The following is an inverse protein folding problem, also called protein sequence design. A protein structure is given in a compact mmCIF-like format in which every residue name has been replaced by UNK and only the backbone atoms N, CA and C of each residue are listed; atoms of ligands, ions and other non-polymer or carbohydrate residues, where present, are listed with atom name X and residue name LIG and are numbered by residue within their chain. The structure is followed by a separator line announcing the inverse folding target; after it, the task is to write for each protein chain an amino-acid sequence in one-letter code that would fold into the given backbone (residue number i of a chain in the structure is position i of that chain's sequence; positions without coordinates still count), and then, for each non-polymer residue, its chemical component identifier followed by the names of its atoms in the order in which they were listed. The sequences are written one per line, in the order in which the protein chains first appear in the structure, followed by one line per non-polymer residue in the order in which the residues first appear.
data_IF_095018850176
#
_entry.id   IF_095018850176
#
_cell.length_a   1.000
_cell.length_b   1.000
_cell.length_c   1.000
_cell.angle_alpha   90.00
_cell.angle_beta   90.00
_cell.angle_gamma   90.00
#
_symmetry.space_group_name_H-M   'P 1'
#
loop_
_entity.id
_entity.type
_entity.pdbx_description
1 polymer ?
#
# COMPACT_ATOMS: atom_id res chain seq x y z
N UNK A 1 -30.68 -20.78 -5.93
CA UNK A 1 -29.84 -19.22 -6.49
C UNK A 1 -28.84 -18.86 -6.47
N UNK A 2 -28.38 -18.66 -7.92
CA UNK A 2 -27.00 -18.65 -7.90
C UNK A 2 -26.60 -16.93 -8.06
N UNK A 3 -25.53 -16.63 -7.49
CA UNK A 3 -25.31 -15.10 -7.06
C UNK A 3 -23.77 -15.17 -8.25
N UNK A 4 -24.19 -14.15 -8.77
CA UNK A 4 -23.07 -13.94 -10.18
C UNK A 4 -22.25 -12.55 -9.80
N UNK A 5 -21.19 -12.50 -9.60
CA UNK A 5 -20.29 -11.44 -9.37
C UNK A 5 -19.38 -10.81 -10.75
N UNK A 6 -20.67 -10.34 -11.86
CA UNK A 6 -19.84 -9.93 -13.27
C UNK A 6 -20.14 -8.59 -13.43
N UNK A 7 -19.43 -7.58 -12.63
CA UNK A 7 -18.78 -6.13 -13.18
C UNK A 7 -18.17 -5.22 -12.35
N UNK A 8 -16.65 -4.99 -11.75
CA UNK A 8 -16.19 -4.75 -10.87
C UNK A 8 -15.95 -2.97 -11.23
N UNK A 9 -16.85 -2.56 -12.42
CA UNK A 9 -16.54 -1.25 -12.91
C UNK A 9 -17.09 -0.07 -11.77
N UNK A 10 -15.99 0.61 -11.39
CA UNK A 10 -16.71 1.76 -10.20
C UNK A 10 -16.93 3.40 -11.19
N UNK A 11 -17.93 3.93 -10.92
CA UNK A 11 -18.88 4.98 -11.55
C UNK A 11 -18.42 5.99 -11.22
N UNK A 12 -18.47 7.54 -11.90
CA UNK A 12 -18.24 8.26 -10.80
C UNK A 12 -18.87 9.53 -11.38
N UNK A 13 -19.91 10.10 -10.69
CA UNK A 13 -20.76 11.12 -11.71
C UNK A 13 -20.19 12.47 -11.24
N UNK A 14 -20.09 13.68 -11.94
CA UNK A 14 -20.45 14.84 -11.72
C UNK A 14 -21.54 15.37 -11.24
N UNK A 15 -21.74 16.54 -10.34
CA UNK A 15 -23.14 16.70 -10.15
C UNK A 15 -23.70 17.92 -11.07
N UNK A 16 -25.01 17.68 -11.42
CA UNK A 16 -25.64 17.41 -12.38
C UNK A 16 -26.50 19.03 -12.30
N UNK A 17 -26.00 20.11 -13.16
CA UNK A 17 -27.11 21.46 -13.31
C UNK A 17 -28.62 21.07 -13.78
N UNK A 18 -29.47 21.56 -12.44
CA UNK A 18 -30.83 21.78 -12.94
C UNK A 18 -31.36 22.82 -14.45
N UNK A 19 -31.61 22.71 -15.12
CA UNK A 19 -32.50 23.56 -16.13
C UNK A 19 -33.34 23.62 -15.66
N UNK A 20 -33.80 24.91 -15.06
CA UNK A 20 -35.19 25.30 -14.77
C UNK A 20 -35.82 25.29 -16.23
N UNK A 21 -36.95 24.68 -16.53
CA UNK A 21 -38.33 25.48 -16.95
C UNK A 21 -39.68 24.93 -16.19
N UNK A 22 -40.57 25.31 -16.49
CA UNK A 22 -42.11 25.41 -16.44
C UNK A 22 -43.25 24.31 -17.29
N UNK A 23 -44.10 23.36 -16.45
CA UNK A 23 -45.07 22.81 -16.83
C UNK A 23 -45.62 22.20 -15.84
N UNK A 24 -46.78 22.47 -15.08
CA UNK A 24 -47.85 21.91 -14.40
C UNK A 24 -48.81 20.76 -15.38
N UNK A 25 -49.23 19.98 -15.00
CA UNK A 25 -50.50 19.83 -13.91
C UNK A 25 -51.15 19.47 -13.28
N UNK A 26 -52.01 19.81 -12.10
CA UNK A 26 -52.88 18.85 -10.92
C UNK A 26 -53.24 17.66 -10.99
N UNK A 27 -53.24 16.79 -9.92
CA UNK A 27 -53.93 15.90 -9.36
C UNK A 27 -53.78 15.79 -7.84
N UNK A 28 -54.97 16.80 -7.58
CA UNK A 28 -55.66 16.51 -5.97
C UNK A 28 -54.98 14.69 -5.22
N UNK A 29 -55.09 14.95 -4.23
CA UNK A 29 -55.54 15.35 -2.69
C UNK A 29 -54.38 15.30 -1.18
N UNK A 30 -54.92 15.39 -0.59
CA UNK A 30 -54.66 14.74 1.25
C UNK A 30 -53.55 14.57 1.33
N UNK A 31 -52.82 14.71 2.73
CA UNK A 31 -53.23 15.33 4.25
C UNK A 31 -52.10 15.67 5.18
N UNK A 32 -52.67 16.71 5.91
CA UNK A 32 -51.79 17.66 6.93
C UNK A 32 -52.15 16.67 8.16
N UNK A 33 -51.31 16.61 9.10
CA UNK A 33 -51.81 17.41 10.21
C UNK A 33 -51.01 18.91 10.77
N UNK A 34 -51.49 19.59 11.66
CA UNK A 34 -50.64 20.65 11.93
C UNK A 34 -49.74 20.16 13.54
N UNK A 35 -48.87 20.76 13.28
CA UNK A 35 -47.72 21.08 14.81
C UNK A 35 -47.14 22.39 14.86
N UNK A 36 -47.69 23.32 15.70
CA UNK A 36 -47.28 24.23 15.98
C UNK A 36 -47.00 24.76 17.41
N UNK A 37 -45.94 25.36 18.16
CA UNK A 37 -45.14 25.82 18.87
C UNK A 37 -43.75 25.39 18.77
N UNK A 38 -42.85 26.44 18.91
CA UNK A 38 -42.74 27.69 19.34
C UNK A 38 -41.97 28.17 20.24
N UNK A 39 -40.45 28.61 20.18
CA UNK A 39 -39.77 28.64 21.80
C UNK A 39 -38.36 29.26 21.10
N UNK A 40 -38.10 30.37 22.08
CA UNK A 40 -37.47 31.99 21.37
C UNK A 40 -36.13 32.18 21.42
N UNK A 41 -36.24 33.37 20.82
CA UNK A 41 -34.96 34.06 21.09
C UNK A 41 -34.15 33.95 22.21
N UNK A 42 -32.78 33.23 21.78
CA UNK A 42 -32.12 33.66 22.90
C UNK A 42 -30.88 34.73 22.57
N UNK A 43 -31.04 36.11 23.64
CA UNK A 43 -30.07 36.69 23.77
C UNK A 43 -29.00 36.68 23.70
N UNK A 44 -27.78 37.34 22.62
CA UNK A 44 -26.13 37.43 22.74
C UNK A 44 -25.56 37.27 24.19
N UNK A 45 -24.54 36.94 24.38
CA UNK A 45 -23.60 37.36 25.95
C UNK A 45 -23.10 38.09 25.98
N UNK A 46 -23.54 39.35 27.12
CA UNK A 46 -23.02 40.13 27.44
C UNK A 46 -21.53 40.74 27.43
N UNK A 47 -21.26 41.91 26.67
CA UNK A 47 -19.77 42.45 26.96
C UNK A 47 -19.42 42.87 28.14
N UNK A 48 -18.36 42.51 28.80
CA UNK A 48 -17.61 43.46 30.39
C UNK A 48 -17.41 44.80 29.84
N UNK A 49 -18.40 45.69 30.60
CA UNK A 49 -17.96 46.99 30.48
C UNK A 49 -16.79 47.34 30.98
N UNK A 50 -15.60 48.14 30.84
CA UNK A 50 -14.56 48.84 31.11
C UNK A 50 -15.06 49.80 31.05
N UNK A 51 -14.45 50.86 32.42
CA UNK A 51 -14.98 52.17 32.81
C UNK A 51 -13.52 52.82 32.29
N UNK A 52 -13.82 54.24 31.30
CA UNK A 52 -12.91 55.00 31.04
C UNK A 52 -12.11 55.62 31.75
N UNK A 53 -10.82 55.78 31.91
CA UNK A 53 -9.96 57.06 32.48
C UNK A 53 -8.68 57.01 32.23
N UNK A 54 -8.30 58.29 31.82
CA UNK A 54 -7.12 58.40 31.75
C UNK A 54 -6.65 59.12 30.07
N UNK A 55 -7.13 60.03 29.51
CA UNK A 55 -6.08 61.54 28.95
C UNK A 55 -4.67 61.76 29.50
N UNK A 56 -3.36 61.55 29.03
CA UNK A 56 -2.25 61.79 29.43
C UNK A 56 -1.39 61.18 28.11
N UNK A 57 -0.85 62.18 26.95
CA UNK A 57 -0.02 61.81 26.01
C UNK A 57 1.40 61.51 26.76
N UNK A 58 2.12 60.86 25.53
CA UNK A 58 3.26 61.46 24.59
C UNK A 58 4.02 60.43 23.74
N UNK A 59 4.36 61.52 22.56
CA UNK A 59 5.24 60.88 21.35
C UNK A 59 6.55 59.91 21.80
N UNK A 60 6.30 58.75 21.45
CA UNK A 60 7.82 57.99 20.67
C UNK A 60 7.58 57.02 19.62
N UNK A 61 8.42 57.04 18.13
CA UNK A 61 8.48 56.03 17.58
C UNK A 61 8.87 54.92 18.17
N UNK A 62 8.11 53.10 17.67
CA UNK A 62 9.32 52.34 17.98
C UNK A 62 8.22 50.84 17.35
N UNK A 63 8.64 50.75 15.99
CA UNK A 63 8.60 48.77 15.72
C UNK A 63 7.40 48.55 15.35
N UNK A 64 7.27 48.10 14.46
CA UNK A 64 6.01 47.20 13.83
C UNK A 64 6.39 45.64 14.25
N UNK A 65 5.42 45.23 15.31
CA UNK A 65 6.06 43.92 15.98
C UNK A 65 4.26 43.43 15.02
N UNK A 66 5.34 42.34 14.29
CA UNK A 66 4.22 42.14 12.95
C UNK A 66 3.43 40.43 13.35
N UNK A 67 2.40 40.61 13.83
CA UNK A 67 1.04 39.32 13.80
C UNK A 67 2.34 37.82 13.69
N UNK A 68 1.95 37.27 14.54
CA UNK A 68 2.34 35.80 15.08
C UNK A 68 1.30 34.91 15.85
N UNK A 69 0.47 35.49 15.86
CA UNK A 69 -0.96 34.99 16.95
C UNK A 69 -1.69 34.86 16.52
N UNK A 70 -1.97 35.20 15.04
CA UNK A 70 -3.60 34.91 14.25
C UNK A 70 -3.51 33.41 13.96
N UNK A 71 -2.89 32.89 13.83
CA UNK A 71 -2.60 31.52 13.25
C UNK A 71 -3.46 30.42 13.25
N UNK A 72 -3.77 30.52 14.92
CA UNK A 72 -4.24 28.82 15.45
C UNK A 72 -5.59 29.37 15.51
N UNK A 73 -6.83 30.17 15.64
CA UNK A 73 -8.20 30.01 14.77
C UNK A 73 -8.20 29.65 13.70
N UNK A 74 -7.65 30.55 12.56
CA UNK A 74 -7.68 29.88 11.31
C UNK A 74 -7.67 28.93 10.99
N UNK A 75 -6.58 27.80 11.61
CA UNK A 75 -6.08 26.41 11.74
C UNK A 75 -7.36 25.29 12.16
N UNK A 76 -8.07 25.94 13.12
CA UNK A 76 -9.16 25.40 13.68
C UNK A 76 -10.50 25.47 12.67
N UNK A 77 -10.52 26.67 12.23
CA UNK A 77 -12.17 26.69 11.42
C UNK A 77 -11.45 26.10 10.01
N UNK A 78 -10.51 26.06 9.73
CA UNK A 78 -9.71 25.46 8.26
C UNK A 78 -10.50 23.64 8.46
N UNK A 79 -10.01 22.83 9.33
CA UNK A 79 -10.53 21.52 9.87
C UNK A 79 -11.85 21.42 9.87
N UNK A 80 -12.93 21.96 10.49
CA UNK A 80 -14.22 22.47 10.55
C UNK A 80 -14.85 22.45 9.52
N UNK A 81 -14.04 22.96 8.63
CA UNK A 81 -14.95 23.47 7.28
C UNK A 81 -14.26 22.22 6.49
N UNK A 82 -13.22 21.46 6.59
CA UNK A 82 -12.82 19.89 5.74
C UNK A 82 -13.43 18.67 6.16
N UNK A 83 -13.75 19.02 7.47
CA UNK A 83 -14.82 17.99 8.06
C UNK A 83 -16.04 17.52 7.63
N UNK A 84 -16.55 18.61 7.78
CA UNK A 84 -17.80 19.16 7.08
C UNK A 84 -17.92 18.84 5.65
N UNK A 85 -17.10 19.17 5.03
CA UNK A 85 -17.10 18.86 2.94
C UNK A 85 -16.62 17.25 3.34
N UNK A 86 -15.70 16.67 3.94
CA UNK A 86 -15.63 15.36 3.87
C UNK A 86 -17.59 14.52 4.35
N UNK A 87 -17.54 14.74 5.25
CA UNK A 87 -18.65 14.24 5.23
C UNK A 87 -19.85 14.30 4.48
N UNK A 88 -20.43 15.87 4.24
CA UNK A 88 -21.37 16.14 3.51
C UNK A 88 -21.11 15.67 1.99
N UNK A 89 -19.54 15.87 1.57
CA UNK A 89 -19.38 16.09 0.08
C UNK A 89 -19.22 14.64 -0.44
N UNK A 90 -18.77 13.94 0.83
CA UNK A 90 -18.06 12.24 0.72
C UNK A 90 -18.74 11.78 1.00
N UNK A 91 -19.19 11.43 2.58
CA UNK A 91 -19.77 10.31 2.95
C UNK A 91 -21.21 10.37 2.69
N UNK A 92 -21.57 11.30 2.89
CA UNK A 92 -23.42 11.28 2.38
C UNK A 92 -23.32 11.52 1.12
N UNK A 93 -22.60 11.59 0.13
CA UNK A 93 -22.34 11.57 -1.47
C UNK A 93 -23.17 9.91 -1.71
N UNK A 94 -24.31 10.08 -1.99
CA UNK A 94 -24.93 8.65 -2.19
C UNK A 94 -23.78 7.52 -2.62
N UNK A 95 -23.22 6.49 -1.95
CA UNK A 95 -22.88 5.72 -3.05
C UNK A 95 -23.70 4.02 -2.72
N UNK A 96 -24.20 4.72 -4.03
CA UNK A 96 -25.35 3.86 -4.77
C UNK A 96 -24.70 2.60 -5.08
N UNK A 97 -24.14 1.06 -5.14
CA UNK A 97 -23.73 0.37 -6.23
C UNK A 97 -22.35 0.52 -6.97
N UNK A 98 -21.90 0.97 -6.01
CA UNK A 98 -19.85 1.66 -6.48
C UNK A 98 -20.23 2.67 -7.33
N UNK A 99 -21.18 3.97 -7.31
CA UNK A 99 -21.14 4.89 -8.22
C UNK A 99 -21.06 5.91 -6.98
N UNK A 100 -19.82 6.83 -7.36
CA UNK A 100 -19.41 7.42 -5.97
C UNK A 100 -20.05 9.00 -7.10
N UNK A 101 -20.52 10.04 -6.19
CA UNK A 101 -20.96 11.02 -6.67
C UNK A 101 -20.30 12.19 -5.80
N UNK A 102 -19.55 13.30 -6.56
CA UNK A 102 -18.54 13.81 -6.52
C UNK A 102 -18.07 15.09 -6.97
N UNK A 103 -17.21 15.92 -6.04
CA UNK A 103 -17.21 17.15 -6.90
C UNK A 103 -15.74 17.11 -7.75
N UNK A 104 -16.08 17.79 -9.09
CA UNK A 104 -15.20 17.54 -9.67
C UNK A 104 -13.84 18.84 -9.63
N UNK A 105 -14.20 19.75 -8.72
CA UNK A 105 -12.90 20.87 -8.28
C UNK A 105 -12.15 20.15 -7.50
N UNK A 106 -12.70 19.41 -6.34
CA UNK A 106 -11.94 18.29 -5.70
C UNK A 106 -11.05 17.76 -6.03
N UNK A 107 -11.89 16.41 -6.96
CA UNK A 107 -11.51 15.28 -7.69
C UNK A 107 -10.06 15.83 -9.00
N UNK A 108 -9.83 17.40 -9.08
CA UNK A 108 -9.03 18.09 -10.30
C UNK A 108 -7.93 17.61 -9.07
N UNK A 109 -7.82 17.43 -7.89
CA UNK A 109 -6.24 17.16 -7.41
C UNK A 109 -5.83 16.11 -7.71
N UNK A 110 -6.31 14.93 -7.98
CA UNK A 110 -5.56 13.90 -8.61
C UNK A 110 -5.72 14.31 -9.86
N UNK A 111 -3.88 13.60 -10.09
CA UNK A 111 -3.43 13.83 -11.81
C UNK A 111 -4.41 12.96 -13.06
N UNK A 112 -4.13 12.05 -12.35
CA UNK A 112 -4.93 11.04 -13.19
C UNK A 112 -6.77 11.27 -13.45
N UNK A 113 -7.36 11.54 -12.47
CA UNK A 113 -8.92 12.03 -12.52
C UNK A 113 -9.09 13.46 -13.05
N UNK A 114 -7.77 14.65 -13.15
CA UNK A 114 -8.10 15.70 -13.87
C UNK A 114 -7.82 15.48 -15.31
N UNK A 115 -6.51 14.27 -15.59
CA UNK A 115 -6.79 14.61 -16.81
C UNK A 115 -7.89 13.64 -17.66
N UNK A 116 -8.63 11.96 -16.79
CA UNK A 116 -9.79 11.53 -16.97
C UNK A 116 -10.70 12.92 -17.54
N UNK A 117 -11.16 13.45 -16.46
CA UNK A 117 -12.20 15.29 -16.68
C UNK A 117 -12.10 15.55 -18.06
N UNK A 118 -10.70 16.11 -18.31
CA UNK A 118 -10.30 16.82 -19.43
C UNK A 118 -10.20 15.73 -20.47
N UNK A 119 -10.63 14.95 -20.73
CA UNK A 119 -10.44 13.73 -22.02
C UNK A 119 -11.82 13.26 -22.40
N UNK A 120 -12.90 13.25 -21.19
CA UNK A 120 -13.96 12.23 -21.10
C UNK A 120 -15.20 13.80 -22.56
N UNK A 121 -15.63 12.84 -23.19
CA UNK A 121 -16.52 13.47 -23.87
C UNK A 121 -18.22 14.46 -23.26
N UNK A 122 -18.01 15.90 -23.29
CA UNK A 122 -18.75 16.86 -23.02
C UNK A 122 -19.84 16.13 -22.36
N UNK A 123 -20.54 15.15 -22.64
CA UNK A 123 -21.84 14.88 -22.69
C UNK A 123 -22.62 14.85 -21.14
N UNK A 124 -23.48 15.15 -21.08
CA UNK A 124 -24.09 15.67 -19.47
C UNK A 124 -25.27 14.72 -19.30
N UNK A 125 -25.02 13.79 -17.94
CA UNK A 125 -23.98 13.87 -17.36
C UNK A 125 -22.61 13.25 -17.31
N UNK A 126 -21.28 14.18 -16.89
CA UNK A 126 -19.92 13.43 -17.00
C UNK A 126 -19.50 12.51 -15.58
N UNK A 127 -19.69 10.88 -16.56
CA UNK A 127 -19.81 9.86 -15.78
C UNK A 127 -18.20 9.54 -16.41
N UNK A 128 -17.42 8.84 -15.29
CA UNK A 128 -16.13 9.01 -15.50
C UNK A 128 -16.51 6.98 -15.20
N UNK A 129 -15.86 6.17 -16.11
CA UNK A 129 -16.18 5.04 -15.52
C UNK A 129 -14.05 4.33 -15.25
N UNK A 130 -14.06 3.79 -14.22
CA UNK A 130 -12.48 3.41 -13.74
C UNK A 130 -12.46 1.67 -13.19
N UNK A 131 -12.27 1.03 -14.81
CA UNK A 131 -12.07 -0.23 -14.12
C UNK A 131 -10.68 -1.04 -13.38
N UNK A 132 -11.41 -1.58 -12.30
CA UNK A 132 -10.24 -1.60 -11.38
C UNK A 132 -10.03 -2.81 -11.45
N UNK A 133 -10.49 -3.83 -12.45
CA UNK A 133 -10.47 -5.07 -12.57
C UNK A 133 -9.45 -5.91 -13.40
N UNK A 134 -8.57 -4.71 -14.12
CA UNK A 134 -6.90 -4.69 -14.63
C UNK A 134 -5.59 -4.80 -13.35
N UNK A 135 -6.09 -4.31 -12.17
CA UNK A 135 -5.11 -3.92 -11.44
C UNK A 135 -5.41 -4.38 -9.79
N UNK A 136 -4.69 -5.91 -9.29
CA UNK A 136 -5.45 -6.65 -8.51
C UNK A 136 -5.61 -6.38 -7.21
N UNK A 137 -3.94 -5.39 -7.36
CA UNK A 137 -4.04 -4.71 -5.42
C UNK A 137 -4.36 -3.30 -5.56
N UNK A 138 -5.37 -3.08 -6.41
CA UNK A 138 -6.77 -2.15 -5.78
C UNK A 138 -8.14 -2.52 -5.78
N UNK A 139 -8.28 -2.34 -4.48
CA UNK A 139 -9.16 -2.43 -3.52
C UNK A 139 -10.55 -1.54 -3.68
N UNK A 140 -11.93 -1.84 -3.54
CA UNK A 140 -12.69 -1.02 -3.53
C UNK A 140 -12.77 -0.43 -2.24
N UNK A 141 -12.33 -0.81 -1.05
CA UNK A 141 -11.71 0.29 -0.12
C UNK A 141 -10.65 1.08 -0.03
N UNK A 142 -9.59 0.27 -0.50
CA UNK A 142 -8.29 1.33 -0.92
C UNK A 142 -8.70 2.55 -1.65
N UNK A 143 -9.19 2.32 -2.82
CA UNK A 143 -9.54 3.26 -3.44
C UNK A 143 -10.67 4.46 -3.03
N UNK A 144 -11.89 3.72 -2.51
CA UNK A 144 -12.16 4.33 -1.57
C UNK A 144 -11.61 5.77 -0.39
N UNK A 145 -10.82 4.73 0.17
CA UNK A 145 -10.48 5.79 1.17
C UNK A 145 -9.44 6.83 0.10
N UNK A 146 -8.01 6.45 -0.70
CA UNK A 146 -7.91 7.55 -1.78
C UNK A 146 -8.98 8.89 -2.24
N UNK A 147 -9.70 8.59 -2.60
CA UNK A 147 -10.63 9.57 -3.06
C UNK A 147 -11.29 10.30 -1.54
N UNK A 148 -11.75 9.88 -0.26
CA UNK A 148 -12.35 10.51 0.55
C UNK A 148 -10.82 11.26 1.24
N UNK A 149 -9.60 10.80 1.07
CA UNK A 149 -8.23 11.53 1.01
C UNK A 149 -8.21 13.18 0.46
N UNK A 150 -8.73 13.00 -1.01
CA UNK A 150 -8.69 14.29 -1.68
C UNK A 150 -9.59 15.34 -1.07
N UNK A 151 -10.73 15.06 -0.20
CA UNK A 151 -11.77 15.69 0.78
C UNK A 151 -10.86 16.53 2.01
N UNK A 152 -10.36 15.64 2.69
CA UNK A 152 -9.83 15.60 3.58
C UNK A 152 -8.42 14.58 4.31
N UNK A 153 -7.35 15.06 5.18
CA UNK A 153 -6.58 14.19 5.48
C UNK A 153 -7.04 13.17 6.96
N UNK A 154 -8.54 13.24 7.02
CA UNK A 154 -8.75 12.52 8.19
C UNK A 154 -8.68 10.89 7.79
N UNK A 155 -8.71 10.94 6.38
CA UNK A 155 -8.99 9.70 5.50
C UNK A 155 -7.48 8.48 6.33
N UNK A 156 -6.54 9.67 6.65
CA UNK A 156 -5.15 8.54 6.82
C UNK A 156 -5.79 8.03 8.18
N UNK A 157 -6.65 7.87 8.85
CA UNK A 157 -7.08 7.51 10.41
C UNK A 157 -7.50 6.46 10.01
N UNK A 158 -8.56 5.80 8.30
CA UNK A 158 -8.58 4.69 7.42
C UNK A 158 -7.31 3.82 7.23
N UNK A 159 -6.48 3.75 7.35
CA UNK A 159 -5.21 3.20 6.63
C UNK A 159 -4.92 2.69 7.85
N UNK A 160 -4.28 1.14 7.71
CA UNK A 160 -4.51 0.08 8.88
C UNK A 160 -3.50 -0.84 8.02
N UNK A 161 -3.11 -2.33 8.77
CA UNK A 161 -1.83 -2.56 7.87
C UNK A 161 -2.80 -3.59 6.72
N UNK A 162 -3.95 -4.27 6.72
CA UNK A 162 -4.57 -5.06 6.51
C UNK A 162 -4.98 -4.11 4.77
N UNK A 163 -5.32 -2.97 4.94
CA UNK A 163 -6.11 -2.27 3.66
C UNK A 163 -4.61 -1.08 2.99
N UNK A 164 -3.52 -1.11 3.72
CA UNK A 164 -2.30 0.00 3.38
C UNK A 164 -1.49 -0.35 2.15
N UNK A 165 -1.72 -1.73 1.64
CA UNK A 165 -0.74 -1.72 0.29
C UNK A 165 -2.28 -1.91 -0.94
N UNK A 166 -2.95 -1.58 -0.52
CA UNK A 166 -4.34 -1.30 -1.23
C UNK A 166 -4.43 -0.04 -1.51
N UNK A 167 -4.60 0.89 -0.46
CA UNK A 167 -4.28 2.52 -0.54
C UNK A 167 -3.25 3.13 -0.74
N UNK A 168 -2.16 2.55 -0.86
CA UNK A 168 -0.66 2.78 -1.26
C UNK A 168 -1.05 3.31 -2.64
N UNK A 169 -1.40 1.49 -3.81
CA UNK A 169 -1.25 1.45 -5.13
C UNK A 169 -2.58 2.37 -5.49
N UNK A 170 -3.76 2.77 -5.03
CA UNK A 170 -4.89 3.88 -5.38
C UNK A 170 -4.22 5.04 -5.27
N UNK A 171 -3.54 5.47 -4.59
CA UNK A 171 -2.76 7.20 -4.39
C UNK A 171 -2.26 6.53 -5.31
N UNK A 172 -0.85 6.01 -5.50
CA UNK A 172 -0.01 5.88 -6.37
C UNK A 172 -0.77 6.45 -7.99
N UNK A 173 -1.69 5.14 -8.55
CA UNK A 173 -3.12 5.49 -9.66
C UNK A 173 -3.62 6.65 -9.76
N UNK A 174 -4.22 7.29 -8.63
CA UNK A 174 -4.92 7.97 -8.50
C UNK A 174 -3.77 9.87 -9.02
N UNK A 175 -2.89 9.20 -8.37
CA UNK A 175 -1.68 10.83 -8.26
C UNK A 175 -2.18 12.04 -7.72
N UNK A 176 -0.91 12.99 -7.33
CA UNK A 176 -1.14 13.89 -6.74
C UNK A 176 -1.51 13.67 -4.95
N UNK A 177 -1.29 12.73 -4.74
CA UNK A 177 -1.28 12.32 -2.87
C UNK A 177 -0.26 11.60 -2.31
N UNK A 178 1.42 12.71 -2.66
CA UNK A 178 2.47 11.96 -1.76
C UNK A 178 2.02 11.41 -0.22
N UNK A 179 1.48 12.50 0.19
CA UNK A 179 1.67 11.82 1.95
C UNK A 179 1.02 11.18 2.19
N UNK A 180 -0.77 10.46 1.50
CA UNK A 180 -1.36 9.28 1.55
C UNK A 180 -0.53 8.29 1.26
N UNK A 181 0.51 8.52 0.17
CA UNK A 181 0.96 7.16 -0.32
C UNK A 181 2.30 6.88 0.62
N UNK A 182 3.23 8.11 1.00
CA UNK A 182 4.16 8.41 1.67
C UNK A 182 3.26 7.19 3.38
N UNK A 183 2.38 7.83 4.21
CA UNK A 183 1.84 7.28 5.38
C UNK A 183 1.43 5.69 5.07
N UNK A 184 0.62 5.18 3.55
CA UNK A 184 0.35 4.21 3.73
C UNK A 184 1.47 3.08 3.35
N UNK A 185 3.06 3.38 2.77
CA UNK A 185 4.20 2.93 3.36
C UNK A 185 4.67 2.33 4.07
N UNK A 186 4.39 3.54 4.97
CA UNK A 186 5.31 3.23 6.45
C UNK A 186 4.01 2.51 6.94
N UNK A 187 2.88 2.76 7.22
CA UNK A 187 1.83 1.18 7.32
C UNK A 187 2.32 -0.16 6.93
N UNK A 188 2.56 -0.23 6.00
CA UNK A 188 2.73 -1.45 5.08
C UNK A 188 4.77 -1.85 5.65
N UNK A 189 5.48 -0.99 5.68
CA UNK A 189 6.74 -1.11 6.09
C UNK A 189 6.80 -1.75 7.88
N UNK A 190 5.89 -1.05 8.64
CA UNK A 190 5.81 -1.37 9.63
C UNK A 190 4.58 -2.79 10.21
N UNK A 191 4.28 -2.98 10.01
CA UNK A 191 3.63 -4.55 9.31
C UNK A 191 4.10 -5.65 8.78
N UNK A 192 5.50 -5.47 8.52
CA UNK A 192 6.19 -6.57 7.88
C UNK A 192 7.00 -7.21 9.09
N UNK A 193 6.44 -8.62 9.33
CA UNK A 193 6.39 -9.56 10.32
C UNK A 193 6.75 -11.23 10.01
N UNK A 194 7.16 -11.82 11.10
CA UNK A 194 7.58 -13.40 10.88
C UNK A 194 5.98 -13.96 10.42
N UNK A 195 4.84 -13.41 10.95
CA UNK A 195 3.03 -13.91 10.77
C UNK A 195 2.93 -13.48 9.24
N UNK A 196 2.88 -11.93 8.71
CA UNK A 196 2.72 -11.29 7.75
C UNK A 196 4.02 -11.71 6.41
N UNK A 197 4.95 -12.00 6.38
CA UNK A 197 6.05 -12.30 5.87
C UNK A 197 5.38 -13.04 4.54
N UNK A 198 4.92 -14.11 4.48
CA UNK A 198 3.98 -15.07 3.28
C UNK A 198 3.56 -14.38 2.30
N UNK A 199 2.09 -13.15 2.70
CA UNK A 199 1.66 -12.38 1.71
C UNK A 199 3.03 -11.45 1.30
N UNK A 200 3.80 -11.02 1.87
CA UNK A 200 4.84 -10.27 1.51
C UNK A 200 5.44 -10.77 0.42
N UNK A 201 6.29 -12.02 0.57
CA UNK A 201 6.75 -12.71 -0.32
C UNK A 201 6.11 -13.09 -1.44
N UNK A 202 4.78 -13.23 -1.58
CA UNK A 202 3.68 -13.48 -2.67
C UNK A 202 3.56 -12.20 -3.63
N UNK A 203 3.89 -11.19 -3.19
CA UNK A 203 3.62 -9.95 -3.30
C UNK A 203 5.19 -9.71 -4.05
N UNK A 204 6.08 -9.76 -3.64
CA UNK A 204 7.79 -9.22 -3.95
C UNK A 204 7.97 -10.04 -5.56
N UNK A 205 7.15 -11.61 -5.38
CA UNK A 205 6.91 -12.68 -6.69
C UNK A 205 6.46 -11.64 -7.66
N UNK A 206 4.86 -11.52 -7.31
CA UNK A 206 4.33 -11.00 -8.31
C UNK A 206 5.17 -9.62 -9.20
N UNK A 207 6.19 -9.06 -8.41
CA UNK A 207 6.67 -7.93 -8.89
C UNK A 207 7.90 -8.38 -10.10
N UNK A 208 8.86 -9.30 -9.58
CA UNK A 208 9.40 -10.19 -10.44
C UNK A 208 8.86 -10.88 -11.50
N UNK A 209 7.71 -11.79 -11.17
CA UNK A 209 7.21 -12.51 -12.24
C UNK A 209 6.94 -11.87 -13.89
N UNK A 210 6.41 -10.33 -13.69
CA UNK A 210 6.26 -9.55 -15.02
C UNK A 210 7.71 -9.07 -15.86
N UNK A 211 8.90 -9.59 -15.33
CA UNK A 211 10.13 -8.98 -15.86
C UNK A 211 10.95 -9.94 -16.96
N UNK A 212 10.25 -11.24 -16.40
CA UNK A 212 11.07 -12.82 -17.18
C UNK A 212 10.24 -13.11 -18.44
N UNK A 213 10.86 -12.80 -19.22
CA UNK A 213 11.31 -13.79 -20.88
C UNK A 213 10.15 -12.87 -21.85
N UNK A 214 10.59 -11.73 -22.60
CA UNK A 214 10.28 -11.43 -23.58
C UNK A 214 11.61 -13.05 -24.62
N UNK A 215 10.33 -13.77 -25.12
CA UNK A 215 10.41 -14.74 -26.15
C UNK A 215 11.34 -13.70 -27.08
N UNK A 216 12.83 -14.59 -27.51
CA UNK A 216 13.64 -14.23 -28.37
C UNK A 216 12.91 -13.82 -29.25
N UNK A 217 12.13 -12.80 -30.26
CA UNK A 217 11.67 -12.88 -31.36
C UNK A 217 12.29 -11.14 -31.94
N UNK A 218 13.08 -11.48 -32.59
CA UNK A 218 13.41 -10.61 -33.91
C UNK A 218 13.87 -9.37 -33.46
N UNK A 219 14.98 -9.20 -33.72
CA UNK A 219 16.01 -8.19 -34.06
C UNK A 219 16.02 -7.54 -35.30
N UNK A 220 14.86 -6.66 -34.55
CA UNK A 220 14.61 -5.22 -35.57
C UNK A 220 15.24 -3.96 -34.77
N UNK A 221 16.16 -3.56 -35.25
CA UNK A 221 16.43 -2.03 -35.01
C UNK A 221 15.19 -1.20 -35.06
N UNK A 222 14.93 -0.60 -33.77
CA UNK A 222 14.25 0.70 -33.97
C UNK A 222 14.30 0.84 -32.60
N UNK A 223 14.52 2.19 -32.47
CA UNK A 223 14.34 3.24 -31.29
C UNK A 223 14.58 2.75 -29.70
N UNK A 224 16.17 3.34 -29.29
CA UNK A 224 16.33 3.49 -27.75
C UNK A 224 15.43 4.87 -27.41
N UNK A 225 14.09 4.53 -27.14
CA UNK A 225 13.60 5.78 -26.21
C UNK A 225 12.44 4.91 -25.20
N UNK A 226 12.78 5.22 -24.30
CA UNK A 226 11.96 4.67 -23.30
C UNK A 226 11.42 3.46 -22.85
N UNK A 227 11.84 2.62 -21.47
CA UNK A 227 11.31 1.80 -20.60
C UNK A 227 10.21 1.79 -21.11
N UNK A 228 9.17 1.24 -21.34
CA UNK A 228 8.24 0.44 -20.97
C UNK A 228 7.63 -0.88 -21.03
N UNK A 229 8.60 -1.01 -20.27
CA UNK A 229 8.45 -2.31 -19.30
C UNK A 229 7.46 -1.73 -18.45
N UNK A 230 6.65 -2.34 -18.06
CA UNK A 230 5.26 -1.99 -17.48
C UNK A 230 5.91 -1.50 -16.25
N UNK A 231 5.43 -0.78 -16.08
CA UNK A 231 5.94 -0.02 -14.36
C UNK A 231 4.78 -0.36 -13.45
N UNK A 232 5.40 -1.11 -12.54
CA UNK A 232 4.60 -1.51 -11.24
C UNK A 232 3.35 0.25 -10.81
N UNK A 233 2.21 -0.04 -10.61
CA UNK A 233 1.15 0.82 -10.72
C UNK A 233 1.74 1.59 -9.15
N UNK A 234 2.55 1.04 -8.13
CA UNK A 234 3.24 1.22 -6.87
C UNK A 234 4.77 2.16 -7.40
N UNK A 235 4.82 2.38 -8.34
CA UNK A 235 6.00 2.72 -9.07
C UNK A 235 7.61 2.96 -8.16
N UNK A 236 8.02 3.84 -7.20
CA UNK A 236 9.23 3.74 -6.72
C UNK A 236 8.63 2.75 -5.45
N UNK A 237 7.31 3.04 -4.73
CA UNK A 237 7.55 2.27 -3.73
C UNK A 237 6.97 0.56 -3.81
N UNK A 238 6.96 -0.06 -5.01
CA UNK A 238 7.45 -1.14 -5.66
C UNK A 238 8.65 -1.85 -5.14
N UNK A 239 10.09 -1.34 -5.12
CA UNK A 239 10.97 -1.87 -5.64
C UNK A 239 11.57 -1.43 -3.62
N UNK A 240 11.39 -0.09 -2.78
CA UNK A 240 11.23 0.08 -1.34
C UNK A 240 10.74 -0.93 -1.22
N UNK A 241 9.43 -1.60 -1.22
CA UNK A 241 8.69 -2.37 0.03
C UNK A 241 9.35 -3.73 -0.46
N UNK A 242 9.68 -3.90 -1.41
CA UNK A 242 10.57 -5.21 -1.82
C UNK A 242 12.34 -5.56 -0.64
N UNK A 243 12.84 -4.52 -1.03
CA UNK A 243 13.69 -4.14 -0.71
C UNK A 243 13.69 -4.26 1.26
N UNK A 244 12.52 -3.63 1.64
CA UNK A 244 12.15 -3.84 3.04
C UNK A 244 12.06 -5.18 3.66
N UNK A 245 10.93 -5.58 2.63
CA UNK A 245 11.07 -6.92 3.01
C UNK A 245 12.07 -7.95 2.92
N UNK A 246 12.90 -7.89 1.94
CA UNK A 246 14.50 -8.76 1.72
C UNK A 246 15.22 -8.69 3.12
N UNK A 247 15.35 -7.01 3.26
CA UNK A 247 15.99 -6.24 4.51
C UNK A 247 15.75 -6.66 5.46
N UNK A 248 14.48 -7.13 6.13
CA UNK A 248 13.93 -8.03 7.01
C UNK A 248 13.63 -9.45 6.98
N UNK A 249 13.69 -9.80 5.96
CA UNK A 249 13.84 -11.72 6.18
C UNK A 249 15.35 -12.09 6.31
N UNK A 250 16.47 -11.18 5.76
CA UNK A 250 17.36 -11.52 5.54
C UNK A 250 17.96 -11.10 6.62
N UNK A 251 18.29 -9.64 6.87
CA UNK A 251 18.79 -8.92 8.45
C UNK A 251 18.22 -9.40 9.72
N UNK A 252 17.00 -8.67 9.66
CA UNK A 252 16.39 -8.77 10.78
C UNK A 252 16.02 -10.32 11.98
N UNK A 253 14.85 -11.10 10.29
CA UNK A 253 14.52 -12.05 10.85
C UNK A 253 15.74 -13.26 11.87
N UNK A 254 16.35 -13.20 11.06
CA UNK A 254 17.47 -14.57 11.81
C UNK A 254 17.82 -14.32 12.66
N UNK A 255 18.10 -13.08 13.21
CA UNK A 255 18.19 -12.35 14.45
C UNK A 255 17.41 -12.55 15.67
N UNK A 256 16.18 -12.20 15.27
CA UNK A 256 14.99 -12.35 16.04
C UNK A 256 14.51 -13.93 16.55
N UNK A 257 15.35 -14.80 15.21
CA UNK A 257 14.28 -16.16 15.78
C UNK A 257 15.91 -16.84 16.36
N UNK A 258 17.00 -16.20 16.62
CA UNK A 258 18.55 -17.08 16.84
C UNK A 258 18.56 -17.99 16.07
N UNK A 259 18.38 -17.82 14.59
CA UNK A 259 18.53 -19.29 13.26
C UNK A 259 19.78 -19.34 13.47
N UNK A 260 21.71 -18.25 13.94
CA UNK A 260 22.80 -18.68 13.66
C UNK A 260 23.37 -18.75 15.27
N UNK A 261 22.47 -19.24 16.21
CA UNK A 261 22.98 -19.15 17.70
C UNK A 261 23.48 -20.08 17.88
N UNK A 262 24.88 -20.76 19.04
CA UNK A 262 25.48 -21.69 19.15
C UNK A 262 24.50 -22.68 19.61
N UNK A 263 23.94 -23.37 19.45
CA UNK A 263 22.61 -24.48 19.87
C UNK A 263 23.78 -24.54 21.25
N UNK A 264 22.78 -24.17 22.69
CA UNK A 264 23.57 -24.77 24.03
C UNK A 264 23.30 -25.84 23.80
N UNK A 265 25.03 -26.51 23.72
CA UNK A 265 25.29 -27.45 24.02
C UNK A 265 24.46 -28.87 25.30
N UNK A 266 23.58 -29.72 24.87
CA UNK A 266 22.89 -30.59 25.23
C UNK A 266 22.90 -30.99 26.93
N UNK A 267 22.03 -30.41 28.10
CA UNK A 267 22.86 -30.40 29.13
C UNK A 267 22.94 -32.37 29.79
N UNK A 268 24.20 -32.48 30.42
CA UNK A 268 24.58 -33.62 30.98
C UNK A 268 23.49 -34.27 31.42
N UNK A 269 23.03 -35.60 31.09
CA UNK A 269 22.26 -36.62 31.44
C UNK A 269 21.87 -36.80 32.52
N UNK A 270 22.30 -35.76 33.94
CA UNK A 270 22.24 -36.32 35.27
C UNK A 270 21.09 -35.20 36.48
N UNK A 271 20.45 -34.51 35.61
CA UNK A 271 19.25 -33.72 36.05
C UNK A 271 18.28 -33.56 35.79
N UNK A 272 16.89 -34.01 36.29
CA UNK A 272 16.21 -34.35 36.14
C UNK A 272 15.14 -32.86 37.02
N UNK A 273 15.16 -32.05 36.24
CA UNK A 273 14.25 -31.28 35.92
C UNK A 273 12.94 -31.19 34.81
N UNK A 274 12.08 -30.87 35.06
CA UNK A 274 10.98 -30.74 34.32
C UNK A 274 10.97 -29.42 33.17
N UNK A 275 12.40 -29.27 32.31
CA UNK A 275 12.03 -27.42 31.70
C UNK A 275 12.12 -27.74 30.24
N UNK A 276 11.49 -27.04 29.93
CA UNK A 276 11.01 -27.03 28.33
C UNK A 276 10.52 -28.00 27.71
N UNK A 277 9.03 -27.99 27.02
CA UNK A 277 8.19 -28.97 26.04
C UNK A 277 9.52 -29.27 25.34
N UNK A 278 9.64 -30.04 24.78
CA UNK A 278 10.95 -30.88 23.99
C UNK A 278 10.15 -30.15 22.27
N UNK A 279 8.46 -29.70 22.15
CA UNK A 279 7.93 -29.62 20.76
C UNK A 279 8.05 -28.09 20.03
N UNK A 280 9.14 -27.58 20.42
CA UNK A 280 8.94 -25.80 19.63
C UNK A 280 9.92 -25.99 18.85
N UNK A 281 9.92 -25.67 17.54
CA UNK A 281 11.40 -25.57 17.03
C UNK A 281 12.25 -25.34 16.85
N UNK A 282 13.39 -25.24 16.66
CA UNK A 282 14.58 -24.36 16.72
C UNK A 282 14.03 -23.09 15.80
N UNK A 283 14.67 -21.87 16.13
CA UNK A 283 14.41 -20.76 15.30
C UNK A 283 15.66 -21.40 13.88
N UNK A 284 16.43 -21.81 13.63
CA UNK A 284 17.15 -22.52 12.89
C UNK A 284 15.76 -23.09 11.76
N UNK A 285 15.31 -23.99 12.33
CA UNK A 285 14.00 -24.94 11.95
C UNK A 285 13.23 -24.08 11.20
N UNK A 286 12.95 -23.35 11.75
CA UNK A 286 11.71 -22.33 11.43
C UNK A 286 12.22 -21.33 10.21
N UNK A 287 13.59 -20.78 10.53
CA UNK A 287 14.40 -20.07 9.14
C UNK A 287 14.27 -20.91 7.95
N UNK A 288 14.60 -22.02 8.20
CA UNK A 288 15.20 -23.24 7.05
C UNK A 288 13.67 -23.70 6.43
N UNK A 289 12.77 -23.43 6.90
CA UNK A 289 11.76 -23.94 6.79
C UNK A 289 10.72 -22.56 5.96
N UNK A 290 11.13 -21.65 5.87
CA UNK A 290 10.81 -20.53 5.57
C UNK A 290 11.56 -20.18 3.51
N UNK A 291 12.72 -20.68 3.91
CA UNK A 291 13.54 -20.66 2.97
C UNK A 291 13.20 -21.50 2.06
N UNK A 292 12.20 -23.00 2.47
CA UNK A 292 11.90 -23.65 1.28
C UNK A 292 10.82 -23.46 0.14
N UNK A 293 9.49 -22.61 0.89
CA UNK A 293 8.89 -21.58 0.32
C UNK A 293 9.53 -20.63 -0.91
N UNK A 294 10.56 -19.87 -0.70
CA UNK A 294 10.99 -19.39 -1.54
C UNK A 294 11.26 -19.80 -2.87
N UNK A 295 10.76 -18.71 -4.19
CA UNK A 295 11.20 -18.97 -5.76
C UNK A 295 12.82 -18.84 -5.50
N UNK A 296 13.65 -19.75 -6.43
CA UNK A 296 14.76 -19.27 -6.57
C UNK A 296 15.40 -18.09 -6.56
N UNK A 297 14.85 -17.34 -7.98
CA UNK A 297 15.51 -16.45 -7.69
C UNK A 297 15.72 -15.40 -6.50
N UNK A 298 14.14 -15.39 -5.44
CA UNK A 298 14.58 -15.29 -4.18
C UNK A 298 15.70 -15.76 -3.04
N UNK A 299 15.37 -17.18 -3.43
CA UNK A 299 16.30 -17.87 -2.35
C UNK A 299 18.09 -17.72 -2.57
N UNK A 300 17.95 -17.73 -4.25
CA UNK A 300 19.73 -17.56 -4.59
C UNK A 300 20.25 -15.87 -4.10
N UNK A 301 19.42 -15.07 -4.39
CA UNK A 301 19.68 -13.28 -3.72
C UNK A 301 19.34 -13.11 -2.27
N UNK A 302 18.89 -14.79 -1.52
CA UNK A 302 18.98 -14.06 0.01
C UNK A 302 20.34 -14.64 0.19
N UNK A 303 20.39 -16.16 -0.11
CA UNK A 303 21.57 -17.15 0.47
C UNK A 303 23.26 -16.12 0.10
N UNK A 304 22.65 -15.45 -1.19
CA UNK A 304 24.37 -14.82 -1.87
C UNK A 304 24.50 -13.70 -1.23
N UNK A 305 23.53 -12.77 -0.51
CA UNK A 305 23.26 -11.77 0.21
C UNK A 305 24.31 -11.52 1.64
N UNK A 306 25.65 -10.68 1.13
CA UNK A 306 26.72 -10.75 2.34
C UNK A 306 25.58 -10.28 3.87
N UNK A 307 23.85 -9.65 3.44
CA UNK A 307 23.38 -9.38 4.77
C UNK A 307 22.66 -10.69 6.07
N UNK A 308 22.99 -11.60 5.20
CA UNK A 308 23.09 -12.81 5.99
C UNK A 308 23.43 -12.80 7.12
N UNK A 309 23.88 -13.11 8.17
CA UNK A 309 24.10 -13.14 9.45
C UNK A 309 25.09 -14.23 9.89
N UNK A 310 25.03 -15.36 9.12
CA UNK A 310 25.83 -16.35 8.81
C UNK A 310 27.47 -15.83 9.58
N UNK A 311 27.69 -16.54 10.72
CA UNK A 311 29.27 -16.29 11.37
C UNK A 311 30.20 -16.74 10.05
N UNK A 312 29.96 -17.80 9.75
CA UNK A 312 31.27 -17.68 8.54
C UNK A 312 30.68 -18.72 6.92
N UNK A 313 31.25 -19.00 6.03
CA UNK A 313 30.63 -18.95 4.62
C UNK A 313 30.59 -20.80 4.83
N UNK A 314 31.34 -21.40 5.84
CA UNK A 314 30.62 -23.02 5.84
C UNK A 314 29.93 -23.03 6.93
N UNK A 315 29.46 -22.02 7.69
CA UNK A 315 27.52 -22.13 8.28
C UNK A 315 26.91 -22.16 7.13
N UNK A 316 26.84 -20.53 6.62
CA UNK A 316 26.20 -20.52 5.14
C UNK A 316 26.31 -21.38 4.30
N UNK A 317 27.05 -22.01 4.29
CA UNK A 317 27.24 -23.70 3.07
C UNK A 317 26.63 -24.61 3.05
N UNK A 318 26.55 -25.02 4.70
CA UNK A 318 25.82 -25.69 5.58
C UNK A 318 23.80 -25.32 5.45
N UNK A 319 23.98 -24.11 5.79
CA UNK A 319 22.37 -23.75 5.71
C UNK A 319 21.86 -23.89 4.37
N UNK A 320 22.71 -23.35 3.55
CA UNK A 320 21.86 -23.09 2.25
C UNK A 320 21.94 -24.63 1.70
N UNK A 321 23.43 -25.84 2.09
CA UNK A 321 22.61 -27.49 1.47
C UNK A 321 21.47 -27.74 2.22
N UNK A 322 21.33 -27.34 3.70
CA UNK A 322 20.17 -28.30 4.15
C UNK A 322 18.82 -27.07 3.47
N UNK A 323 18.72 -26.56 3.18
CA UNK A 323 17.85 -25.34 2.38
C UNK A 323 17.20 -26.37 0.92
N UNK A 324 18.73 -26.68 0.30
CA UNK A 324 18.39 -27.50 -0.82
C UNK A 324 17.81 -28.63 -0.32
N UNK A 325 18.60 -29.60 0.38
CA UNK A 325 17.79 -30.76 0.74
C UNK A 325 16.35 -30.70 1.30
N UNK A 326 15.96 -29.98 1.61
CA UNK A 326 14.48 -29.73 1.98
C UNK A 326 13.71 -29.40 0.93
N UNK A 327 13.87 -28.77 0.04
CA UNK A 327 13.12 -28.18 -1.05
C UNK A 327 13.05 -29.66 -1.76
N UNK A 328 11.45 -29.49 -1.26
CA UNK A 328 10.69 -30.85 -2.59
C UNK A 328 10.81 -30.84 -4.25
N UNK A 329 11.64 -31.44 -4.96
CA UNK A 329 11.49 -31.72 -6.60
C UNK A 329 10.54 -31.27 -6.81
N UNK A 330 8.93 -30.91 -6.61
CA UNK A 330 7.76 -31.01 -6.87
C UNK A 330 6.69 -29.91 -7.19
N UNK A 331 7.26 -28.39 -7.14
CA UNK A 331 6.63 -27.38 -7.34
C UNK A 331 6.82 -26.50 -8.39
N UNK A 332 6.57 -26.92 -9.26
CA UNK A 332 6.94 -26.30 -10.97
C UNK A 332 8.09 -25.73 -10.97
N UNK A 333 9.18 -26.61 -10.20
CA UNK A 333 10.63 -25.93 -10.25
C UNK A 333 11.21 -26.77 -11.49
N UNK A 334 11.64 -26.09 -12.39
CA UNK A 334 12.44 -26.87 -13.78
C UNK A 334 13.42 -27.35 -13.65
N UNK A 335 14.38 -27.21 -12.44
CA UNK A 335 15.68 -27.60 -12.49
C UNK A 335 16.07 -27.95 -11.11
N UNK A 336 17.59 -29.03 -11.10
CA UNK A 336 18.03 -29.60 -9.87
C UNK A 336 18.75 -27.79 -9.47
N UNK A 337 18.48 -27.89 -7.93
CA UNK A 337 19.22 -26.48 -7.44
C UNK A 337 20.74 -26.95 -6.57
N UNK A 338 21.54 -26.95 -6.55
CA UNK A 338 23.06 -27.15 -5.94
C UNK A 338 23.80 -25.81 -5.42
N UNK A 339 24.33 -26.00 -4.32
CA UNK A 339 25.25 -24.79 -3.75
C UNK A 339 26.87 -25.31 -3.89
N UNK A 340 27.25 -24.21 -4.48
CA UNK A 340 28.73 -24.46 -4.25
C UNK A 340 29.75 -22.97 -3.41
N UNK A 341 30.58 -23.44 -3.46
CA UNK A 341 31.55 -23.04 -2.46
C UNK A 341 32.71 -22.20 -3.13
N UNK A 342 32.73 -20.69 -3.78
CA UNK A 342 33.10 -20.42 -4.91
C UNK A 342 34.79 -19.65 -3.70
N UNK A 343 35.89 -20.35 -4.20
CA UNK A 343 36.94 -19.61 -4.01
C UNK A 343 37.93 -18.32 -4.77
N UNK A 344 37.95 -17.39 -3.73
CA UNK A 344 38.27 -16.20 -4.34
C UNK A 344 37.19 -15.06 -4.74
N UNK A 345 36.16 -14.90 -4.91
CA UNK A 345 35.73 -13.98 -4.56
C UNK A 345 35.47 -12.41 -3.84
N UNK A 346 36.76 -12.06 -4.78
CA UNK A 346 36.77 -10.20 -3.73
C UNK A 346 35.10 -9.29 -3.49
N UNK A 347 34.67 -9.57 -2.06
CA UNK A 347 33.97 -8.65 -1.63
C UNK A 347 32.57 -9.08 -1.83
N UNK A 348 32.42 -10.33 -1.64
CA UNK A 348 30.87 -11.00 -1.51
C UNK A 348 30.75 -12.51 -1.21
N UNK A 349 29.36 -13.07 -0.79
CA UNK A 349 29.25 -14.20 -0.08
C UNK A 349 30.16 -15.40 -0.96
N UNK A 350 31.21 -16.26 -0.85
CA UNK A 350 31.62 -17.36 -1.12
C UNK A 350 30.77 -18.57 -1.73
N UNK A 351 29.72 -18.36 -1.38
CA UNK A 351 29.05 -19.58 -1.12
C UNK A 351 27.56 -18.75 -2.11
N UNK A 352 27.61 -19.73 -3.57
CA UNK A 352 26.99 -19.27 -4.59
C UNK A 352 25.54 -20.51 -4.64
N UNK A 353 24.55 -20.36 -5.49
CA UNK A 353 23.75 -21.19 -5.44
C UNK A 353 23.62 -21.28 -7.20
N UNK A 354 23.66 -22.36 -7.55
CA UNK A 354 23.49 -22.99 -8.88
C UNK A 354 21.89 -23.69 -9.36
N UNK A 355 21.48 -23.39 -10.36
CA UNK A 355 20.30 -24.19 -11.00
C UNK A 355 20.60 -24.97 -12.63
N UNK A 356 20.84 -26.08 -12.89
CA UNK A 356 20.82 -26.72 -14.06
C UNK A 356 19.08 -27.07 -14.63
N UNK A 357 18.62 -26.52 -15.25
CA UNK A 357 17.30 -26.73 -15.87
C UNK A 357 17.28 -28.44 -16.66
N UNK A 358 16.66 -29.07 -16.52
CA UNK A 358 16.62 -30.07 -16.84
C UNK A 358 16.85 -29.77 -18.30
N UNK A 359 17.30 -30.51 -19.30
CA UNK A 359 17.23 -30.44 -20.50
C UNK A 359 16.22 -31.32 -20.95
N UNK A 360 15.08 -30.71 -21.76
CA UNK A 360 13.80 -31.37 -22.52
C UNK A 360 14.79 -32.20 -23.35
N UNK A 361 14.21 -33.95 -23.31
CA UNK A 361 14.83 -34.89 -24.45
C UNK A 361 14.09 -34.36 -25.70
N UNK A 362 14.79 -33.78 -26.41
CA UNK A 362 14.59 -33.27 -27.78
C UNK A 362 14.34 -34.86 -28.64
N UNK A 363 13.06 -35.19 -29.04
CA UNK A 363 12.69 -36.32 -29.54
C UNK A 363 13.25 -36.21 -30.83
N UNK A 364 14.15 -37.00 -30.99
CA UNK A 364 14.48 -37.68 -32.41
C UNK A 364 13.86 -38.17 -33.44
N UNK A 365 13.48 -37.45 -34.45
CA UNK A 365 12.28 -37.84 -35.90
C UNK A 365 13.44 -38.68 -36.33
N UNK A 366 13.87 -40.10 -36.52
CA UNK A 366 13.68 -40.85 -37.73
C UNK A 366 13.27 -40.93 -38.88
N UNK A 367 13.90 -40.87 -39.74
CA UNK A 367 13.34 -40.62 -41.12
C UNK A 367 13.44 -42.24 -41.95
#
# INVERSE_FOLDING_TARGET
MAYNPQNGDISVAGPSRVPGNHHAPNFMSSLHPPMQNGHPYASPPETPQTMPHSTGGSEEAGESHNSYYQSTTAAYHNEEILSHLYHTGFQMGHIENRQYRLHSLILARSTTLAHLMSTASHSSPQTIYISLASEPLITEEGFSIALGFLYAAVSLQLVHPQNALSVLASACYLGGMDDLAAHAYEVCKSSISLETLPTWIEFVESIVGDEVEPKASSASDRDKDGSSGRRSILGVYAERLRDDVMQYFIGALPRELGAFDPQPAAPPPSTQTPSASPDRPSGHDVYLRLFTLLPYSLFKSCIESPLLPAPSDHVRYNFAKACVAARKPGRGRDGEETVVLAFGTEGGSAVCLARKARKKALWKVTK
#
